data_IF_261266114181
#
_entry.id   IF_261266114181
#
_cell.length_a   1.000
_cell.length_b   1.000
_cell.length_c   1.000
_cell.angle_alpha   90.00
_cell.angle_beta   90.00
_cell.angle_gamma   90.00
#
_symmetry.space_group_name_H-M   'P 1'
#
loop_
_entity.id
_entity.type
_entity.pdbx_description
1 polymer ?
#
# COMPACT_ATOMS: atom_id res chain seq x y z
N UNK A 1 0.45 9.77 -14.49
CA UNK A 1 2.19 8.67 -14.32
C UNK A 1 1.07 7.94 -14.26
N UNK A 2 1.97 6.44 -14.46
CA UNK A 2 1.47 4.99 -14.02
C UNK A 2 2.05 5.24 -12.48
N UNK A 3 1.70 3.63 -11.77
CA UNK A 3 2.83 3.55 -10.43
C UNK A 3 3.59 3.44 -10.38
N UNK A 4 4.40 3.59 -9.05
CA UNK A 4 5.48 3.80 -9.07
C UNK A 4 6.31 2.00 -8.74
N UNK A 5 6.86 1.78 -9.51
CA UNK A 5 7.64 0.14 -9.39
C UNK A 5 8.81 0.37 -8.34
N UNK A 6 8.50 -0.25 -6.93
CA UNK A 6 9.79 0.20 -5.88
C UNK A 6 10.84 -0.81 -6.08
N UNK A 7 11.50 0.16 -6.13
CA UNK A 7 13.47 -0.47 -5.85
C UNK A 7 14.39 0.55 -4.83
N UNK A 8 15.07 0.23 -4.50
CA UNK A 8 16.09 0.55 -3.30
C UNK A 8 15.93 2.03 -3.50
N UNK A 9 16.43 2.47 -5.07
CA UNK A 9 16.77 3.74 -5.49
C UNK A 9 15.81 4.49 -5.44
N UNK A 10 14.27 4.17 -4.93
CA UNK A 10 13.36 5.20 -5.21
C UNK A 10 12.50 4.99 -3.56
N UNK A 11 12.71 4.68 -2.55
CA UNK A 11 12.55 4.51 -1.79
C UNK A 11 11.93 5.67 -0.90
N UNK A 12 12.72 6.77 -1.34
CA UNK A 12 12.60 8.16 -0.41
C UNK A 12 11.04 8.82 -1.44
N UNK A 13 11.12 8.27 -2.71
CA UNK A 13 10.07 8.68 -3.17
C UNK A 13 8.44 8.45 -1.81
N UNK A 14 8.64 7.02 -1.25
CA UNK A 14 7.34 6.47 -0.72
C UNK A 14 7.62 6.97 0.51
N UNK A 15 8.87 7.36 0.86
CA UNK A 15 8.69 7.82 2.02
C UNK A 15 8.26 9.64 2.20
N UNK A 16 8.76 9.85 1.43
CA UNK A 16 7.92 11.69 0.95
C UNK A 16 6.55 11.38 0.79
N UNK A 17 6.14 10.49 0.04
CA UNK A 17 4.72 10.77 0.20
C UNK A 17 4.06 10.36 0.97
N UNK A 18 4.36 9.58 2.21
CA UNK A 18 4.18 9.35 3.65
C UNK A 18 4.54 10.43 4.33
N UNK A 19 5.46 10.74 4.40
CA UNK A 19 5.70 12.34 4.77
C UNK A 19 4.60 13.37 5.03
N UNK A 20 4.00 13.30 3.51
CA UNK A 20 3.63 14.46 3.04
C UNK A 20 1.87 14.23 3.34
N UNK A 21 1.82 13.52 3.60
CA UNK A 21 0.30 12.95 4.25
C UNK A 21 -0.81 12.59 2.59
N UNK A 22 -0.31 12.14 1.73
CA UNK A 22 -0.20 11.65 0.28
C UNK A 22 -1.23 10.03 1.15
N UNK A 23 -1.97 10.10 0.98
CA UNK A 23 -2.24 8.35 0.30
C UNK A 23 -1.46 7.79 -0.61
N UNK A 24 -1.15 6.58 0.06
CA UNK A 24 -0.16 4.99 -0.74
C UNK A 24 -1.16 4.22 -0.66
N UNK A 25 -0.91 3.62 -1.49
CA UNK A 25 -2.02 2.75 -2.10
C UNK A 25 -0.82 1.97 -3.13
N UNK A 26 -0.48 0.94 -2.22
CA UNK A 26 0.31 -0.09 -2.35
C UNK A 26 -0.32 -1.33 -2.91
N UNK A 27 -0.09 -1.96 -4.00
CA UNK A 27 -0.06 -3.40 -4.67
C UNK A 27 0.78 -4.22 -4.27
N UNK A 28 1.07 -5.43 -3.83
CA UNK A 28 2.36 -6.39 -3.31
C UNK A 28 1.52 -7.67 -3.91
N UNK A 29 2.65 -8.04 -4.94
CA UNK A 29 2.71 -9.07 -5.89
C UNK A 29 3.95 -9.52 -6.17
N UNK A 30 3.57 -10.89 -6.90
CA UNK A 30 5.17 -11.55 -7.01
C UNK A 30 5.11 -11.40 -8.60
N UNK A 31 6.12 -11.71 -9.16
CA UNK A 31 6.74 -11.70 -10.20
C UNK A 31 6.42 -12.87 -11.05
N UNK A 32 6.43 -14.00 -10.92
CA UNK A 32 5.48 -15.03 -11.17
C UNK A 32 4.63 -15.34 -11.36
N UNK A 33 3.32 -13.90 -10.41
CA UNK A 33 2.64 -14.60 -10.80
C UNK A 33 1.30 -13.81 -12.07
N UNK A 34 0.80 -14.71 -12.64
CA UNK A 34 -0.11 -14.02 -13.57
C UNK A 34 -1.36 -13.10 -13.57
N UNK A 35 -1.94 -13.61 -12.50
CA UNK A 35 -2.81 -12.48 -11.52
C UNK A 35 -2.16 -11.78 -11.91
N UNK A 36 -0.99 -11.06 -10.95
CA UNK A 36 -0.31 -10.21 -11.15
C UNK A 36 -0.04 -9.41 -12.17
N UNK A 37 0.37 -10.02 -13.16
CA UNK A 37 0.86 -9.02 -14.36
C UNK A 37 -0.12 -8.59 -15.29
N UNK A 38 -1.39 -9.35 -15.11
CA UNK A 38 -2.42 -9.13 -15.72
C UNK A 38 -3.08 -7.58 -15.41
N UNK A 39 -3.17 -7.72 -13.61
CA UNK A 39 -3.33 -6.56 -12.35
C UNK A 39 -3.04 -5.42 -12.77
N UNK A 40 -1.57 -5.43 -13.51
CA UNK A 40 -0.61 -4.97 -13.75
C UNK A 40 -1.66 -3.32 -14.57
N UNK A 41 -1.56 -3.67 -15.53
CA UNK A 41 -2.63 -2.41 -16.33
C UNK A 41 -3.49 -1.87 -15.87
N UNK A 42 -3.97 -2.51 -15.06
CA UNK A 42 -5.40 -1.73 -14.61
C UNK A 42 -5.15 -0.72 -13.22
N UNK A 43 -4.48 -1.52 -12.79
CA UNK A 43 -3.30 -0.65 -10.86
C UNK A 43 -2.56 0.26 -11.44
N UNK A 44 -2.10 0.59 -12.60
CA UNK A 44 -1.42 1.93 -13.55
C UNK A 44 -2.46 2.86 -13.96
N UNK A 45 -3.22 1.85 -14.40
CA UNK A 45 -4.83 2.94 -15.01
C UNK A 45 -5.21 4.22 -13.48
N UNK A 46 -5.44 2.92 -12.86
CA UNK A 46 -6.16 3.67 -11.37
C UNK A 46 -5.16 4.99 -11.03
N UNK A 47 -3.57 4.68 -10.85
CA UNK A 47 -2.82 5.54 -10.68
C UNK A 47 -2.95 7.03 -11.34
N UNK A 48 -3.38 7.19 -12.50
CA UNK A 48 -3.46 7.84 -14.07
C UNK A 48 -4.73 8.23 -13.01
N UNK A 49 -5.75 8.23 -12.45
CA UNK A 49 -6.81 8.57 -12.30
C UNK A 49 -6.87 9.53 -10.77
N UNK A 50 -5.92 9.06 -10.28
CA UNK A 50 -5.63 9.61 -9.09
C UNK A 50 -4.35 10.18 -8.43
N UNK A 51 -3.95 11.22 -9.35
CA UNK A 51 -2.35 11.86 -9.34
C UNK A 51 -1.81 12.63 -8.16
N UNK A 52 -2.74 12.65 -7.21
CA UNK A 52 -2.44 13.18 -6.35
C UNK A 52 -2.40 12.25 -5.37
N UNK A 53 -1.92 10.91 -5.11
CA UNK A 53 -2.19 10.04 -4.08
C UNK A 53 -0.50 9.07 -5.11
N UNK A 54 0.26 8.41 -4.42
CA UNK A 54 1.29 7.30 -4.56
C UNK A 54 0.89 6.09 -4.94
N UNK A 55 0.43 5.73 -6.05
CA UNK A 55 0.51 4.23 -6.04
C UNK A 55 1.66 3.52 -6.44
N UNK A 56 1.74 2.40 -5.49
CA UNK A 56 3.06 1.98 -5.56
C UNK A 56 2.94 0.08 -5.56
N UNK A 57 3.73 -0.40 -6.53
CA UNK A 57 3.72 -1.87 -6.70
C UNK A 57 5.03 -1.93 -6.03
N UNK A 58 4.79 -3.04 -5.58
CA UNK A 58 6.04 -3.86 -4.52
C UNK A 58 6.12 -4.98 -5.04
N UNK A 59 7.06 -5.80 -5.51
CA UNK A 59 7.73 -7.47 -5.72
C UNK A 59 8.10 -7.52 -4.61
N UNK A 60 7.31 -8.66 -3.78
CA UNK A 60 7.68 -9.08 -2.41
C UNK A 60 8.97 -9.72 -2.64
N UNK A 61 9.13 -10.26 -3.46
CA UNK A 61 10.78 -11.73 -3.49
C UNK A 61 12.04 -9.89 -3.71
N UNK A 62 11.91 -9.50 -4.65
CA UNK A 62 13.24 -8.01 -4.88
C UNK A 62 13.06 -7.22 -3.90
N UNK A 63 11.44 -7.43 -2.96
CA UNK A 63 11.66 -6.30 -1.61
C UNK A 63 11.36 -7.26 -0.69
N UNK A 64 12.16 -8.08 -0.42
CA UNK A 64 11.74 -9.20 0.44
C UNK A 64 12.67 -8.48 2.22
N UNK A 65 13.77 -8.08 2.23
CA UNK A 65 14.14 -7.28 2.87
C UNK A 65 13.19 -6.42 3.80
N UNK A 66 12.68 -5.47 2.65
CA UNK A 66 11.89 -4.44 3.03
C UNK A 66 10.34 -5.41 3.90
N UNK A 67 9.79 -6.08 2.84
CA UNK A 67 8.85 -7.12 3.68
C UNK A 67 8.75 -7.99 5.00
N UNK A 68 10.27 -8.07 4.66
CA UNK A 68 10.78 -9.24 6.20
C UNK A 68 9.56 -10.00 6.13
N UNK A 69 8.99 -10.51 7.51
CA UNK A 69 8.15 -11.22 7.87
C UNK A 69 6.61 -11.05 7.64
N UNK A 70 6.51 -10.08 6.99
CA UNK A 70 4.95 -9.82 6.68
C UNK A 70 4.48 -10.91 5.93
N UNK A 71 3.05 -11.24 6.71
CA UNK A 71 2.61 -12.91 5.82
C UNK A 71 1.57 -12.16 4.67
N UNK A 72 1.75 -12.60 3.38
CA UNK A 72 1.80 -12.15 2.35
C UNK A 72 1.00 -13.60 1.46
N UNK A 73 -0.12 -13.85 1.92
CA UNK A 73 -0.42 -15.27 1.70
C UNK A 73 -1.09 -15.33 0.47
N UNK A 74 -2.20 -14.50 -0.49
CA UNK A 74 -2.37 -14.25 -1.80
C UNK A 74 -2.02 -13.05 -2.31
N UNK A 75 -2.30 -13.09 -3.79
CA UNK A 75 -1.97 -11.67 -4.61
C UNK A 75 -3.50 -11.75 -5.53
N UNK A 76 -3.54 -10.72 -5.82
CA UNK A 76 -3.11 -9.32 -5.16
C UNK A 76 -3.26 -9.32 -3.67
N UNK A 77 -1.98 -8.42 -2.83
CA UNK A 77 -2.10 -7.62 -1.23
C UNK A 77 -2.78 -6.06 -1.79
N UNK A 78 -3.52 -5.47 -1.50
CA UNK A 78 -3.99 -4.10 -1.51
C UNK A 78 -3.50 -3.52 0.25
N UNK A 79 -2.12 -2.83 0.42
CA UNK A 79 -2.23 -2.21 1.62
C UNK A 79 -2.25 -0.04 0.87
N UNK A 80 -3.39 0.01 2.18
CA UNK A 80 -3.45 1.34 2.29
C UNK A 80 -3.17 2.41 3.69
N UNK A 81 -2.13 3.51 3.26
CA UNK A 81 -1.89 3.76 4.13
C UNK A 81 -1.81 5.64 4.18
N UNK A 82 -2.05 5.92 5.02
CA UNK A 82 -1.95 7.64 4.92
C UNK A 82 -0.58 7.97 6.36
N UNK A 83 0.33 8.86 6.32
CA UNK A 83 1.19 8.99 7.50
C UNK A 83 1.84 7.70 8.08
N UNK A 84 1.39 8.04 9.31
CA UNK A 84 1.28 6.38 9.99
C UNK A 84 0.30 5.46 10.13
N UNK A 85 -0.84 6.29 9.50
CA UNK A 85 -2.57 5.12 10.01
C UNK A 85 -2.41 4.17 8.48
N UNK A 86 -2.07 2.87 9.05
CA UNK A 86 -2.59 1.74 7.90
C UNK A 86 -3.97 2.17 7.83
N UNK A 87 -5.14 1.92 6.74
CA UNK A 87 -5.99 2.18 6.55
C UNK A 87 -6.92 0.55 6.13
N UNK A 88 -5.78 0.06 5.31
CA UNK A 88 -6.68 -1.60 4.61
C UNK A 88 -5.21 -2.16 4.58
N UNK A 89 -5.49 -3.20 5.08
CA UNK A 89 -4.38 -4.82 4.57
C UNK A 89 -5.02 -5.77 4.19
N UNK A 90 -5.14 -6.73 2.74
CA UNK A 90 -5.04 -7.98 2.64
C UNK A 90 -5.34 -7.89 1.38
N UNK A 91 -6.09 -9.45 0.95
CA UNK A 91 -6.02 -9.55 -0.55
C UNK A 91 -7.25 -8.85 -0.92
N UNK A 92 -6.96 -8.61 -1.96
CA UNK A 92 -8.28 -7.86 -2.76
C UNK A 92 -8.26 -8.83 -3.87
N UNK A 93 -9.64 -8.93 -4.52
CA UNK A 93 -10.05 -9.66 -5.99
C UNK A 93 -9.65 -8.78 -6.92
N UNK A 94 -8.82 -9.29 -8.53
CA UNK A 94 -8.14 -8.53 -8.98
C UNK A 94 -8.96 -7.52 -9.88
N UNK A 95 -9.15 -7.16 -9.30
CA UNK A 95 -10.60 -6.13 -10.17
C UNK A 95 -10.33 -4.66 -9.72
N UNK A 96 -9.72 -3.72 -10.43
CA UNK A 96 -9.09 -2.00 -10.14
C UNK A 96 -10.29 -1.78 -9.66
N UNK A 97 -11.44 -1.63 -9.83
CA UNK A 97 -12.42 -1.02 -9.44
C UNK A 97 -13.15 -1.10 -8.01
N UNK A 98 -12.72 -2.51 -7.36
CA UNK A 98 -12.47 -2.49 -5.95
C UNK A 98 -11.44 -1.59 -5.26
N UNK A 99 -10.42 -1.42 -5.91
CA UNK A 99 -9.24 -0.84 -5.13
C UNK A 99 -10.00 1.00 -5.23
N UNK A 100 -10.25 1.24 -5.91
CA UNK A 100 -10.95 2.23 -6.30
C UNK A 100 -12.11 2.72 -5.66
N UNK A 101 -13.06 1.86 -5.25
CA UNK A 101 -14.35 1.80 -4.27
C UNK A 101 -13.89 2.38 -2.82
N UNK A 102 -12.82 1.34 -2.57
CA UNK A 102 -11.91 1.51 -0.87
C UNK A 102 -11.18 2.68 -0.97
N UNK A 103 -10.51 3.00 -1.56
CA UNK A 103 -9.61 4.13 -1.57
C UNK A 103 -10.81 5.59 -1.50
N UNK A 104 -11.80 5.61 -2.63
CA UNK A 104 -12.80 7.15 -2.40
C UNK A 104 -13.47 6.83 -0.84
N UNK A 105 -13.78 5.32 -0.31
CA UNK A 105 -14.45 5.53 0.98
C UNK A 105 -13.16 5.81 2.28
N UNK A 106 -12.20 5.67 2.09
CA UNK A 106 -11.07 6.19 2.52
C UNK A 106 -10.63 7.79 2.59
N UNK A 107 -10.84 8.43 1.60
CA UNK A 107 -10.76 9.70 0.83
C UNK A 107 -11.86 10.55 2.09
N UNK A 108 -13.27 10.32 1.93
CA UNK A 108 -13.97 10.84 2.95
C UNK A 108 -13.94 10.80 4.26
N UNK A 109 -12.96 10.11 5.00
CA UNK A 109 -12.68 9.88 6.39
C UNK A 109 -11.94 10.80 6.87
N UNK A 110 -11.90 11.57 8.05
CA UNK A 110 -11.04 12.45 8.61
C UNK A 110 -10.03 11.88 9.40
N UNK A 111 -9.02 12.37 9.57
CA UNK A 111 -7.66 11.66 10.78
C UNK A 111 -8.05 10.98 11.86
N UNK A 112 -9.17 11.68 12.42
CA UNK A 112 -9.57 11.26 13.42
C UNK A 112 -10.54 9.76 13.82
N UNK A 113 -11.53 9.83 12.90
CA UNK A 113 -11.65 9.10 11.84
C UNK A 113 -11.00 7.71 11.79
N UNK A 114 -9.93 7.79 10.99
CA UNK A 114 -8.90 6.73 10.36
C UNK A 114 -8.05 6.19 11.84
N UNK A 115 -7.93 7.07 13.07
CA UNK A 115 -7.21 6.74 14.04
C UNK A 115 -7.93 5.81 14.84
N UNK A 116 -8.92 6.37 14.96
CA UNK A 116 -10.47 5.80 16.01
C UNK A 116 -10.41 4.16 15.06
N UNK A 117 -10.57 4.12 13.82
CA UNK A 117 -10.74 2.89 13.11
C UNK A 117 -9.67 2.14 13.40
N UNK A 118 -8.28 2.60 13.53
CA UNK A 118 -7.12 1.84 13.35
C UNK A 118 -6.94 1.06 14.65
N UNK A 119 -7.61 1.45 15.53
CA UNK A 119 -7.57 1.06 17.37
C UNK A 119 -8.57 0.55 17.32
N UNK A 120 -9.78 0.24 16.78
CA UNK A 120 -11.13 -0.18 16.67
C UNK A 120 -10.81 -2.06 16.94
N UNK A 121 -9.89 -2.50 16.70
CA UNK A 121 -9.72 -4.28 16.85
C UNK A 121 -8.16 -4.84 16.79
N UNK A 122 -8.03 -5.80 17.37
CA UNK A 122 -6.82 -6.52 17.50
C UNK A 122 -6.09 -6.42 16.08
N UNK A 123 -6.80 -7.20 14.57
CA UNK A 123 -6.10 -7.25 13.79
C UNK A 123 -5.54 -5.46 13.01
N UNK A 124 -6.65 -4.21 13.18
CA UNK A 124 -6.23 -3.54 12.46
C UNK A 124 -5.21 -2.75 13.65
N UNK A 125 -5.10 -3.02 15.00
CA UNK A 125 -4.25 -2.52 15.65
C UNK A 125 -2.57 -2.81 15.22
N UNK A 126 -2.70 -4.77 15.22
CA UNK A 126 -1.53 -4.87 14.19
C UNK A 126 -1.04 -4.74 12.92
N UNK A 127 -2.11 -4.10 12.10
CA UNK A 127 -1.53 -3.50 11.04
C UNK A 127 -0.99 -2.39 11.03
N UNK A 128 -1.47 -1.58 12.12
CA UNK A 128 -0.32 -0.29 12.64
C UNK A 128 1.34 -0.49 13.04
N UNK A 129 1.78 -1.62 13.15
CA UNK A 129 2.96 -2.06 13.58
C UNK A 129 3.40 -3.17 12.65
N UNK A 130 2.63 -4.17 11.95
CA UNK A 130 3.13 -5.14 11.21
C UNK A 130 3.43 -4.66 9.84
N UNK A 131 2.24 -3.90 9.39
CA UNK A 131 2.08 -3.26 7.68
C UNK A 131 2.49 -2.33 7.48
N UNK A 132 2.97 -1.65 8.41
CA UNK A 132 3.13 0.13 8.23
C UNK A 132 4.47 0.30 7.55
N UNK A 133 4.24 1.04 6.55
CA UNK A 133 5.42 0.91 5.39
C UNK A 133 6.03 2.15 5.90
N UNK A 134 5.84 3.11 6.49
CA UNK A 134 6.66 3.89 7.38
C UNK A 134 7.94 3.45 8.40
N UNK A 135 7.44 2.44 9.38
CA UNK A 135 8.12 2.03 9.93
C UNK A 135 9.37 0.91 9.14
N UNK A 136 8.72 0.39 8.23
CA UNK A 136 10.15 -0.73 7.71
C UNK A 136 10.18 0.65 6.96
N UNK A 137 10.53 1.16 6.09
CA UNK A 137 11.32 2.52 5.68
C UNK A 137 12.25 2.74 6.42
N UNK A 138 12.03 3.27 7.56
CA UNK A 138 12.51 3.87 8.47
C UNK A 138 13.65 2.92 9.35
N UNK A 139 13.59 1.41 8.73
CA UNK A 139 14.94 0.94 9.62
C UNK A 139 15.61 0.36 8.46
N UNK A 140 15.38 0.79 6.95
CA UNK A 140 16.50 0.81 5.95
C UNK A 140 17.42 2.09 6.38
N UNK A 141 16.82 3.16 6.88
CA UNK A 141 17.21 4.59 6.84
C UNK A 141 18.08 4.72 8.35
N UNK A 142 18.21 4.07 9.50
CA UNK A 142 19.23 4.29 10.34
C UNK A 142 20.45 3.29 10.40
#
# INVERSE_FOLDING_TARGET
MSSLFLVRENFSVLSDALASGKWVIACLCAGWCDVCKQYRAGFDALALQYPEHQFVWIDIEDQSDLIGDLDVENFPTILMQRGDTVAFYGTMMPEPRQVARLLEAQLERSDEELSREADSNSQRQQWQTECNLRLRLDEFNS
#
